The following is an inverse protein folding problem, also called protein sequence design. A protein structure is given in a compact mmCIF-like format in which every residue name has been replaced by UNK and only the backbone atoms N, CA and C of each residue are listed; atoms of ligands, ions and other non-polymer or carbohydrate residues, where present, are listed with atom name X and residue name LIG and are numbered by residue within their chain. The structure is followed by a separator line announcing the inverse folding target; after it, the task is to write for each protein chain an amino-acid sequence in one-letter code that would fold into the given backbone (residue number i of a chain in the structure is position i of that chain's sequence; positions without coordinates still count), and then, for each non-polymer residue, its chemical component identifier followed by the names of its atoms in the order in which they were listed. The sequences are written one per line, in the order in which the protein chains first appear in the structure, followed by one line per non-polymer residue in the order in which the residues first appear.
data_IF_007305621218
#
_entry.id   IF_007305621218
#
_cell.length_a   1.000
_cell.length_b   1.000
_cell.length_c   1.000
_cell.angle_alpha   90.00
_cell.angle_beta   90.00
_cell.angle_gamma   90.00
#
_symmetry.space_group_name_H-M   'P 1'
#
loop_
_entity.id
_entity.type
_entity.pdbx_description
1 polymer ?
#
# COMPACT_ATOMS: atom_id res chain seq x y z
N UNK A 1 -6.63 -31.79 -58.45
CA UNK A 1 -6.11 -32.59 -57.51
C UNK A 1 -7.43 -32.10 -56.21
N UNK A 2 -8.31 -32.96 -55.70
CA UNK A 2 -8.78 -32.20 -54.71
C UNK A 2 -7.74 -32.21 -53.28
N UNK A 3 -7.76 -30.92 -52.58
CA UNK A 3 -7.23 -30.32 -51.62
C UNK A 3 -7.40 -31.07 -50.32
N UNK A 4 -6.63 -31.93 -49.85
CA UNK A 4 -6.67 -32.47 -48.60
C UNK A 4 -6.81 -31.91 -47.81
N UNK A 5 -6.70 -31.05 -46.82
CA UNK A 5 -6.37 -29.95 -45.48
C UNK A 5 -5.83 -30.30 -44.90
N UNK A 6 -4.39 -30.61 -44.55
CA UNK A 6 -3.60 -31.47 -43.46
C UNK A 6 -4.09 -30.83 -41.76
N UNK A 7 -4.17 -31.48 -41.60
CA UNK A 7 -5.00 -31.94 -40.05
C UNK A 7 -3.59 -31.39 -39.24
N UNK A 8 -3.22 -30.14 -39.52
CA UNK A 8 -2.65 -29.50 -38.35
C UNK A 8 -3.43 -28.45 -37.55
N UNK A 9 -4.61 -28.43 -37.94
CA UNK A 9 -5.53 -27.32 -36.94
C UNK A 9 -5.41 -28.21 -35.29
N UNK A 10 -4.36 -27.63 -34.66
CA UNK A 10 -4.57 -28.32 -33.29
C UNK A 10 -6.45 -28.09 -33.07
N UNK A 11 -6.43 -29.08 -31.93
CA UNK A 11 -8.05 -29.09 -31.62
C UNK A 11 -8.17 -28.28 -31.12
N UNK A 12 -8.61 -26.83 -32.07
CA UNK A 12 -10.01 -25.62 -31.49
C UNK A 12 -10.59 -26.33 -30.74
N UNK A 13 -10.52 -26.17 -29.34
CA UNK A 13 -11.64 -26.34 -28.33
C UNK A 13 -13.03 -25.40 -28.97
N UNK A 14 -13.97 -25.98 -29.78
CA UNK A 14 -14.64 -25.29 -30.59
C UNK A 14 -16.13 -25.03 -29.90
N UNK A 15 -15.98 -25.27 -28.33
CA UNK A 15 -17.06 -25.23 -27.56
C UNK A 15 -16.48 -24.23 -26.13
N UNK A 16 -16.76 -23.39 -26.55
CA UNK A 16 -17.03 -22.56 -24.92
C UNK A 16 -15.70 -21.82 -24.49
N UNK A 17 -15.48 -20.38 -24.44
CA UNK A 17 -14.96 -19.58 -23.81
C UNK A 17 -15.00 -17.95 -23.59
N UNK A 18 -16.15 -17.54 -24.58
CA UNK A 18 -16.04 -15.91 -24.71
C UNK A 18 -16.25 -15.31 -22.90
N UNK A 19 -16.76 -16.82 -22.21
CA UNK A 19 -16.85 -16.52 -20.66
C UNK A 19 -15.05 -16.22 -19.68
N UNK A 20 -13.92 -17.07 -20.51
CA UNK A 20 -12.74 -16.91 -19.61
C UNK A 20 -12.25 -16.14 -20.26
N UNK A 21 -11.99 -14.86 -21.30
CA UNK A 21 -11.36 -13.99 -21.65
C UNK A 21 -12.51 -13.04 -20.86
N UNK A 22 -13.88 -13.04 -21.13
CA UNK A 22 -14.86 -11.93 -19.98
C UNK A 22 -14.45 -11.88 -18.70
N UNK A 23 -14.03 -13.27 -18.20
CA UNK A 23 -13.46 -13.57 -16.32
C UNK A 23 -12.14 -12.97 -16.20
N UNK A 24 -11.65 -13.09 -17.21
CA UNK A 24 -9.97 -12.60 -16.92
C UNK A 24 -9.95 -11.12 -16.61
N UNK A 25 -10.93 -10.15 -17.87
CA UNK A 25 -11.05 -9.23 -17.82
C UNK A 25 -11.47 -8.24 -16.83
N UNK A 26 -12.67 -9.00 -16.13
CA UNK A 26 -13.36 -8.15 -14.82
C UNK A 26 -12.37 -8.88 -13.42
N UNK A 27 -11.79 -10.06 -13.43
CA UNK A 27 -10.94 -10.22 -12.81
C UNK A 27 -9.74 -9.11 -12.75
N UNK A 28 -8.84 -8.91 -13.66
CA UNK A 28 -7.57 -7.86 -13.41
C UNK A 28 -8.27 -6.34 -13.49
N UNK A 29 -9.68 -6.25 -13.68
CA UNK A 29 -9.85 -4.44 -13.34
C UNK A 29 -10.28 -4.87 -12.30
N UNK A 30 -10.87 -6.06 -11.36
CA UNK A 30 -10.73 -5.71 -9.84
C UNK A 30 -9.40 -6.25 -8.76
N UNK A 31 -8.96 -6.56 -9.66
CA UNK A 31 -7.34 -5.89 -8.96
C UNK A 31 -6.96 -5.36 -9.11
N UNK A 32 -6.97 -4.40 -10.16
CA UNK A 32 -6.65 -2.75 -10.31
C UNK A 32 -7.40 -1.82 -9.24
N UNK A 33 -8.95 -2.42 -8.92
CA UNK A 33 -9.24 -1.29 -7.80
C UNK A 33 -9.11 -1.99 -6.63
N UNK A 34 -8.95 -2.84 -6.43
CA UNK A 34 -8.29 -3.58 -5.33
C UNK A 34 -7.75 -2.72 -4.52
N UNK A 35 -6.35 -2.33 -5.27
CA UNK A 35 -4.54 -1.82 -4.96
C UNK A 35 -5.25 -0.34 -5.29
N UNK A 36 -5.68 0.21 -6.14
CA UNK A 36 -6.45 1.48 -5.66
C UNK A 36 -6.83 2.18 -4.76
N UNK A 37 -8.03 1.59 -4.26
CA UNK A 37 -9.02 1.78 -3.30
C UNK A 37 -8.17 1.24 -2.12
N UNK A 38 -7.14 0.43 -1.92
CA UNK A 38 -6.42 -0.18 -0.82
C UNK A 38 -5.77 0.88 -0.65
N UNK A 39 -4.52 1.40 -1.66
CA UNK A 39 -3.58 2.46 -1.54
C UNK A 39 -3.92 3.72 -0.76
N UNK A 40 -5.34 4.14 -1.52
CA UNK A 40 -6.11 5.29 -1.30
C UNK A 40 -6.13 5.29 -0.02
N UNK A 41 -7.24 4.40 0.34
CA UNK A 41 -7.57 4.49 2.09
C UNK A 41 -6.99 4.40 3.15
N UNK A 42 -5.05 3.67 2.89
CA UNK A 42 -3.94 3.82 3.82
C UNK A 42 -3.33 5.21 3.47
N UNK A 43 -3.44 6.03 2.48
CA UNK A 43 -2.86 7.11 2.21
C UNK A 43 -4.05 8.14 3.32
N UNK A 44 -5.17 7.84 3.00
CA UNK A 44 -6.25 8.62 3.92
C UNK A 44 -5.73 8.75 5.56
N UNK A 45 -5.68 7.56 5.71
CA UNK A 45 -5.12 6.98 7.55
C UNK A 45 -3.89 7.75 7.57
N UNK A 46 -3.33 7.67 6.83
CA UNK A 46 -1.86 8.37 6.99
C UNK A 46 -1.89 9.98 7.39
N UNK A 47 -2.79 10.59 6.61
CA UNK A 47 -3.09 11.96 6.01
C UNK A 47 -4.00 12.26 7.30
N UNK A 48 -4.83 11.89 8.01
CA UNK A 48 -5.90 12.67 8.70
C UNK A 48 -5.50 12.78 10.10
N UNK A 49 -4.85 12.39 10.59
CA UNK A 49 -4.37 12.63 12.16
C UNK A 49 -3.23 14.26 12.00
N UNK A 50 -2.75 14.38 10.62
CA UNK A 50 -2.11 15.84 9.92
C UNK A 50 -3.54 17.11 10.26
N UNK A 51 -4.36 16.96 10.04
CA UNK A 51 -5.61 17.59 9.92
C UNK A 51 -5.47 18.63 11.18
N UNK A 52 -5.27 17.61 11.77
CA UNK A 52 -5.64 18.35 13.15
C UNK A 52 -4.99 18.96 14.36
N UNK A 53 -3.49 18.55 14.27
CA UNK A 53 -2.25 18.43 14.94
C UNK A 53 -1.39 19.74 14.15
N UNK A 54 -0.92 20.53 14.89
CA UNK A 54 0.57 21.38 14.54
C UNK A 54 1.50 20.74 14.81
N UNK A 55 2.50 20.11 13.87
CA UNK A 55 3.85 19.26 14.43
C UNK A 55 5.13 19.39 14.05
N UNK A 56 4.93 21.30 15.02
CA UNK A 56 6.57 21.87 15.01
C UNK A 56 7.12 20.69 16.48
N UNK A 57 6.18 20.34 17.01
CA UNK A 57 7.08 19.88 17.93
C UNK A 57 6.91 18.46 18.04
N UNK A 58 8.48 17.65 18.52
CA UNK A 58 8.95 15.99 18.86
C UNK A 58 7.93 15.82 18.87
N UNK A 59 7.24 15.98 20.14
CA UNK A 59 5.65 14.73 21.14
C UNK A 59 4.77 14.89 19.95
N UNK A 60 4.38 16.02 19.47
CA UNK A 60 2.87 16.17 18.47
C UNK A 60 3.08 15.18 17.42
N UNK A 61 4.16 15.64 16.69
CA UNK A 61 4.92 14.31 15.23
C UNK A 61 4.52 13.39 15.78
N UNK A 62 5.84 12.69 16.94
CA UNK A 62 5.48 11.15 16.85
C UNK A 62 4.03 11.06 17.58
N UNK A 63 3.25 11.64 18.66
CA UNK A 63 2.06 11.16 18.55
C UNK A 63 1.30 11.39 17.30
N UNK A 64 0.78 12.09 16.39
CA UNK A 64 0.14 12.15 15.42
C UNK A 64 0.70 10.84 14.51
N UNK A 65 2.35 10.44 14.09
CA UNK A 65 2.85 9.22 13.62
C UNK A 65 2.00 8.04 14.02
N UNK A 66 2.37 7.78 15.34
CA UNK A 66 1.94 6.89 15.98
C UNK A 66 0.43 5.91 15.95
N UNK A 67 -0.56 7.60 16.31
CA UNK A 67 -1.52 7.63 15.69
C UNK A 67 -2.14 7.05 14.54
N UNK A 68 -1.24 7.83 13.47
CA UNK A 68 -1.50 6.81 12.13
C UNK A 68 -1.30 6.02 11.85
N UNK A 69 0.14 5.51 12.37
CA UNK A 69 0.34 4.18 12.33
C UNK A 69 -0.31 3.31 12.93
N UNK A 70 -0.90 3.06 13.86
CA UNK A 70 -2.36 1.69 14.45
C UNK A 70 -3.09 1.74 13.45
N UNK A 71 -3.84 1.94 12.55
CA UNK A 71 -5.01 2.35 11.81
C UNK A 71 -4.61 1.86 10.50
N UNK A 72 -3.33 2.58 10.47
CA UNK A 72 -2.88 2.09 9.34
C UNK A 72 -2.17 0.19 8.58
N UNK A 73 -1.67 0.41 10.11
CA UNK A 73 -0.88 -1.34 10.03
C UNK A 73 -2.23 -2.27 10.15
N UNK A 74 -2.95 -1.85 10.95
CA UNK A 74 -4.18 -2.89 10.87
C UNK A 74 -5.29 -3.23 9.96
N UNK A 75 -5.32 -1.97 9.22
CA UNK A 75 -5.70 -1.91 7.91
C UNK A 75 -5.11 -2.71 6.82
N UNK A 76 -3.65 -2.51 6.67
CA UNK A 76 -2.08 -2.90 5.77
C UNK A 76 -2.75 -4.53 5.93
N UNK A 77 -2.46 -5.04 7.31
CA UNK A 77 -2.88 -6.26 7.48
C UNK A 77 -3.99 -7.20 7.48
N UNK A 78 -5.32 -6.55 7.46
CA UNK A 78 -6.06 -6.94 7.08
C UNK A 78 -6.06 -7.51 5.59
N UNK A 79 -6.13 -6.20 5.25
CA UNK A 79 -6.01 -6.12 3.59
C UNK A 79 -5.13 -7.11 3.21
N UNK A 80 -3.93 -7.07 3.37
CA UNK A 80 -2.91 -8.08 3.19
C UNK A 80 -3.53 -9.52 3.17
N UNK A 81 -4.04 -9.87 4.46
CA UNK A 81 -4.89 -11.09 4.14
C UNK A 81 -5.86 -11.67 3.78
N UNK A 82 -6.67 -10.67 3.28
CA UNK A 82 -7.84 -10.97 2.79
C UNK A 82 -7.72 -11.14 0.91
N UNK A 83 -6.89 -10.06 0.53
CA UNK A 83 -6.51 -9.78 -0.89
C UNK A 83 -5.65 -10.45 -1.28
N UNK A 84 -4.48 -10.69 -0.22
CA UNK A 84 -3.32 -11.83 -0.90
C UNK A 84 -2.46 -10.64 -1.30
N UNK A 85 -2.04 -10.95 -2.57
CA UNK A 85 -0.66 -10.29 -3.43
C UNK A 85 -1.33 -8.61 -3.84
N UNK A 86 -2.54 -8.83 -4.14
CA UNK A 86 -2.94 -7.58 -4.73
C UNK A 86 -3.37 -6.56 -3.35
N UNK A 87 -3.57 -6.97 -2.42
CA UNK A 87 -3.73 -6.46 -1.29
C UNK A 87 -2.24 -5.84 -0.57
N UNK A 88 -1.30 -6.99 -0.12
CA UNK A 88 0.32 -6.35 -0.19
C UNK A 88 0.54 -5.34 -0.75
N UNK A 89 0.44 -5.52 -2.37
CA UNK A 89 0.58 -4.24 -3.52
C UNK A 89 0.07 -2.97 -2.86
N UNK A 90 -1.16 -3.44 -2.89
CA UNK A 90 -1.88 -1.88 -2.10
C UNK A 90 -1.57 -1.47 -1.42
N UNK A 91 -0.72 -2.04 0.11
CA UNK A 91 -0.35 -1.36 1.01
C UNK A 91 0.72 -1.18 1.23
N UNK A 92 1.95 -1.61 0.00
CA UNK A 92 3.11 -0.91 -0.18
C UNK A 92 2.95 0.26 -0.52
N UNK A 93 1.94 0.60 -1.93
CA UNK A 93 1.80 1.28 -2.86
C UNK A 93 1.52 2.54 -1.47
N UNK A 94 0.54 2.43 -0.90
CA UNK A 94 -0.07 3.63 0.46
C UNK A 94 1.07 3.72 1.08
N UNK A 95 1.89 2.88 1.98
CA UNK A 95 2.73 3.08 3.17
C UNK A 95 3.60 4.19 1.94
N UNK A 96 4.53 3.78 0.61
CA UNK A 96 5.12 4.75 -0.05
C UNK A 96 4.69 6.14 -0.54
N UNK A 97 3.07 6.60 -0.78
CA UNK A 97 2.41 7.45 -1.05
C UNK A 97 2.35 8.13 0.44
N UNK A 98 2.44 7.40 1.79
CA UNK A 98 2.20 8.01 2.80
C UNK A 98 3.80 8.70 3.50
N UNK A 99 4.82 7.75 3.31
CA UNK A 99 6.24 8.30 3.77
C UNK A 99 6.43 9.67 2.56
N UNK A 100 6.44 9.53 1.14
CA UNK A 100 6.53 10.66 0.43
C UNK A 100 5.54 12.05 0.97
N UNK A 101 4.11 11.71 1.56
CA UNK A 101 3.73 13.02 2.20
C UNK A 101 4.08 13.12 3.33
N UNK A 102 4.60 12.01 4.49
CA UNK A 102 5.31 12.79 5.45
C UNK A 102 6.57 13.71 5.36
N UNK A 103 7.62 13.30 4.06
CA UNK A 103 8.73 14.00 3.49
C UNK A 103 8.33 15.00 3.34
N UNK A 104 6.97 15.52 2.42
CA UNK A 104 6.33 16.74 2.18
C UNK A 104 5.99 17.59 3.22
N UNK A 105 5.77 16.97 3.93
CA UNK A 105 4.60 17.80 5.08
C UNK A 105 5.92 18.07 6.28
N UNK A 106 6.79 17.76 6.31
CA UNK A 106 8.06 17.73 6.99
C UNK A 106 8.64 19.05 6.53
N UNK A 107 9.22 18.67 5.49
CA UNK A 107 9.68 19.88 4.47
C UNK A 107 8.89 21.14 4.48
N UNK A 108 7.78 20.93 4.51
CA UNK A 108 6.95 22.30 4.26
C UNK A 108 7.14 23.16 5.91
N UNK A 109 7.46 22.62 6.96
CA UNK A 109 7.14 22.60 8.43
C UNK A 109 8.74 23.67 8.11
N UNK A 110 9.92 23.15 7.88
CA UNK A 110 10.88 23.80 7.69
C UNK A 110 10.91 24.86 6.53
N UNK A 111 10.41 25.10 5.43
CA UNK A 111 10.87 25.99 4.51
C UNK A 111 9.62 27.09 4.75
N UNK A 112 9.41 27.48 5.95
CA UNK A 112 8.63 28.36 7.18
C UNK A 112 10.20 29.01 7.66
N UNK A 113 11.02 28.04 7.96
CA UNK A 113 11.94 28.29 9.32
C UNK A 113 13.76 29.81 8.93
N UNK A 114 13.36 29.66 7.64
CA UNK A 114 14.46 30.74 6.94
C UNK A 114 13.15 32.37 6.65
N UNK A 115 12.25 32.29 7.84
CA UNK A 115 11.42 33.55 8.10
C UNK A 115 11.64 33.54 9.10
N UNK A 116 12.40 35.32 9.79
CA UNK A 116 12.96 35.39 11.18
C UNK A 116 11.28 35.07 12.30
N UNK A 117 10.05 35.03 11.91
CA UNK A 117 8.89 35.37 12.52
C UNK A 117 7.59 33.85 12.31
N UNK A 118 8.86 33.17 11.64
CA UNK A 118 7.74 31.51 11.87
C UNK A 118 8.59 30.65 12.65
N UNK A 119 7.77 29.91 13.22
CA UNK A 119 7.62 28.68 13.90
C UNK A 119 8.89 27.63 13.64
N UNK A 120 9.89 27.62 14.33
CA UNK A 120 11.18 26.54 14.00
C UNK A 120 10.33 25.45 14.46
N UNK A 121 10.50 24.31 14.25
CA UNK A 121 10.88 22.65 14.17
C UNK A 121 11.71 22.56 15.28
N UNK A 122 10.89 22.15 16.44
CA UNK A 122 12.33 21.72 17.92
C UNK A 122 12.92 20.58 17.99
N UNK A 123 12.86 19.80 16.34
CA UNK A 123 13.77 18.38 16.24
C UNK A 123 14.50 18.77 14.89
N UNK A 124 16.01 17.91 14.96
CA UNK A 124 17.03 18.57 14.20
C UNK A 124 16.58 17.97 12.71
N UNK A 125 17.04 18.84 11.71
CA UNK A 125 16.67 18.25 9.80
C UNK A 125 16.84 16.70 9.48
N UNK A 126 17.54 16.44 10.03
CA UNK A 126 17.44 14.67 9.95
C UNK A 126 16.35 13.41 10.16
N UNK A 127 15.55 14.52 11.08
CA UNK A 127 14.12 13.59 11.71
C UNK A 127 13.49 13.78 9.99
N UNK A 128 13.40 14.82 9.10
CA UNK A 128 12.49 14.83 7.94
C UNK A 128 12.51 13.73 6.98
N UNK A 129 14.16 13.18 6.68
CA UNK A 129 14.34 11.63 6.43
C UNK A 129 13.74 10.40 7.35
N UNK A 130 14.44 10.25 8.79
CA UNK A 130 13.94 9.16 9.13
C UNK A 130 12.68 8.78 9.27
N UNK A 131 11.76 9.84 9.23
CA UNK A 131 10.49 9.55 9.79
C UNK A 131 10.04 9.17 8.64
N UNK A 132 9.77 9.65 7.38
CA UNK A 132 9.12 8.54 6.48
C UNK A 132 9.76 7.68 6.02
N UNK A 133 11.14 6.92 6.12
CA UNK A 133 11.97 5.87 6.16
C UNK A 133 11.25 4.96 7.34
N UNK A 134 11.62 5.09 8.53
CA UNK A 134 11.06 4.11 9.66
C UNK A 134 9.44 3.81 9.15
N UNK A 135 8.90 4.66 9.09
CA UNK A 135 7.03 4.37 8.38
C UNK A 135 7.28 3.73 7.43
N UNK A 136 7.97 3.83 6.61
CA UNK A 136 8.23 2.74 5.15
C UNK A 136 8.93 1.10 5.51
N UNK A 137 9.76 1.25 6.49
CA UNK A 137 10.55 0.30 7.09
C UNK A 137 9.53 -0.30 7.65
N UNK A 138 8.28 -0.30 8.56
CA UNK A 138 7.56 -0.66 9.71
C UNK A 138 6.54 -0.76 8.53
N UNK A 139 5.74 -0.45 7.52
CA UNK A 139 4.94 -0.96 6.93
C UNK A 139 5.29 -2.35 5.97
N UNK A 140 7.10 -2.31 5.83
CA UNK A 140 7.37 -3.46 4.94
C UNK A 140 7.36 -4.97 6.09
N UNK A 141 7.81 -4.69 7.31
CA UNK A 141 7.71 -5.55 8.39
C UNK A 141 5.92 -6.15 8.10
N UNK A 142 5.22 -5.39 8.31
CA UNK A 142 4.02 -5.78 8.79
C UNK A 142 3.51 -6.44 7.44
N UNK A 143 3.57 -5.99 6.26
CA UNK A 143 3.35 -6.81 4.91
C UNK A 143 3.76 -7.78 5.03
N UNK A 144 5.43 -8.13 5.05
CA UNK A 144 6.22 -9.41 4.73
C UNK A 144 5.28 -10.26 6.02
N UNK A 145 5.46 -9.70 7.64
CA UNK A 145 4.73 -10.71 8.40
C UNK A 145 3.06 -11.23 8.32
N UNK A 146 2.73 -10.35 7.56
CA UNK A 146 1.02 -10.35 6.82
C UNK A 146 1.59 -11.85 5.73
N UNK A 147 2.05 -11.40 5.18
CA UNK A 147 1.92 -12.26 3.59
C UNK A 147 2.69 -13.47 4.45
N UNK A 148 3.56 -13.67 4.98
CA UNK A 148 4.48 -14.83 5.08
C UNK A 148 3.97 -16.10 5.83
N UNK A 149 2.30 -15.66 6.65
CA UNK A 149 1.72 -16.35 7.22
C UNK A 149 0.48 -17.50 6.82
N UNK A 150 0.75 -17.54 5.55
CA UNK A 150 -0.37 -18.69 4.76
C UNK A 150 -0.50 -20.15 5.21
N UNK A 151 0.11 -20.72 5.97
CA UNK A 151 1.17 -21.79 5.81
C UNK A 151 1.20 -22.84 7.66
N UNK A 152 0.60 -22.37 8.63
CA UNK A 152 0.68 -23.63 9.71
C UNK A 152 -0.55 -24.43 10.11
N UNK A 153 -1.72 -24.50 9.51
CA UNK A 153 -3.02 -25.42 9.70
C UNK A 153 -2.69 -26.35 8.56
N UNK A 154 -2.13 -26.91 7.63
CA UNK A 154 -2.10 -27.81 6.67
C UNK A 154 -1.49 -29.06 7.10
N UNK A 155 -0.85 -29.53 8.26
CA UNK A 155 0.28 -30.54 9.03
C UNK A 155 -0.39 -31.71 9.51
N UNK A 156 -1.96 -31.17 10.10
CA UNK A 156 -2.39 -31.89 11.00
C UNK A 156 -3.63 -33.02 11.25
N UNK A 157 -4.19 -32.88 10.09
CA UNK A 157 -5.06 -33.93 10.05
C UNK A 157 -5.49 -34.78 8.51
N UNK A 158 -4.28 -35.82 8.74
CA UNK A 158 -4.92 -36.95 7.73
C UNK A 158 -5.13 -37.82 8.63
#
# INVERSE_FOLDING_TARGET
MPFEPLGTDEPREESNTPRRAKSFENELVGGCFTILGGSVLIFLLTWWPFLTGDTLTLERLLGAVGFALVPVLIAGAVMTRLAKLTGAIAFAAGMFAGAMFLFLNLNINFAGADSPDAPRPDYPDVWRWIVPLAWFLVGLVVMLFAYGNPGRNTEGQG
#
